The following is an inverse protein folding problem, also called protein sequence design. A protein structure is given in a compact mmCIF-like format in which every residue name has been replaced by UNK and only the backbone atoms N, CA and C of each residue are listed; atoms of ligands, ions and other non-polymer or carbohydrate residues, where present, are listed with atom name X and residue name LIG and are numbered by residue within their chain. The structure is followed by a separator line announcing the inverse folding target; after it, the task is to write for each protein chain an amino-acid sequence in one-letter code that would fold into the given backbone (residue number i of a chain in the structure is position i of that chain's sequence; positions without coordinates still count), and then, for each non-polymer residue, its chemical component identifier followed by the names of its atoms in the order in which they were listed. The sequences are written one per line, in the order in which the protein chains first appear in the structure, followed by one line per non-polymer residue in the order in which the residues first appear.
data_IF_211069161862
#
_entry.id   IF_211069161862
#
_cell.length_a   1.000
_cell.length_b   1.000
_cell.length_c   1.000
_cell.angle_alpha   90.00
_cell.angle_beta   90.00
_cell.angle_gamma   90.00
#
_symmetry.space_group_name_H-M   'P 1'
#
loop_
_entity.id
_entity.type
_entity.pdbx_description
1 polymer ?
#
# COMPACT_ATOMS: atom_id res chain seq x y z
N UNK A 1 -8.86 -18.12 -1.03
CA UNK A 1 -9.04 -19.36 0.18
C UNK A 1 -8.67 -20.55 -0.83
N UNK A 2 -9.10 -21.18 -1.73
CA UNK A 2 -8.65 -22.06 -2.47
C UNK A 2 -7.13 -22.31 -3.10
N UNK A 3 -6.86 -21.18 -3.85
CA UNK A 3 -5.21 -21.11 -4.00
C UNK A 3 -4.20 -21.48 -2.39
N UNK A 4 -4.73 -20.52 -1.24
CA UNK A 4 -3.87 -21.02 -0.05
C UNK A 4 -3.98 -22.19 0.02
N UNK A 5 -5.12 -22.67 0.51
CA UNK A 5 -5.33 -24.46 0.84
C UNK A 5 -4.38 -25.23 -0.05
N UNK A 6 -4.13 -25.05 -1.64
CA UNK A 6 -3.20 -25.63 -2.23
C UNK A 6 -1.68 -25.57 -2.27
N UNK A 7 -1.51 -24.42 -1.97
CA UNK A 7 0.01 -24.01 -1.65
C UNK A 7 0.44 -24.60 0.08
N UNK A 8 -0.56 -24.63 0.66
CA UNK A 8 -0.26 -25.42 2.34
C UNK A 8 -0.91 -26.87 2.26
N UNK A 9 -1.16 -27.27 1.29
CA UNK A 9 -1.08 -28.73 1.04
C UNK A 9 0.12 -29.04 0.23
N UNK A 10 1.07 -28.46 -0.51
CA UNK A 10 2.19 -28.84 -1.18
C UNK A 10 3.40 -28.07 -0.44
N UNK A 11 3.29 -27.37 0.44
CA UNK A 11 4.28 -27.02 1.43
C UNK A 11 4.58 -28.55 2.24
N UNK A 12 3.27 -28.96 2.95
CA UNK A 12 3.11 -30.04 4.18
C UNK A 12 3.65 -31.06 3.36
N UNK A 13 3.59 -31.13 2.33
CA UNK A 13 3.95 -32.51 1.04
C UNK A 13 5.26 -32.54 0.61
N UNK A 14 5.87 -31.59 0.85
CA UNK A 14 7.17 -31.15 0.83
C UNK A 14 7.84 -31.35 2.34
N UNK A 15 7.15 -30.69 2.90
CA UNK A 15 8.27 -30.84 4.20
C UNK A 15 8.01 -33.00 5.03
N UNK A 16 7.10 -33.42 4.56
CA UNK A 16 7.00 -34.75 4.94
C UNK A 16 8.06 -35.40 3.86
N UNK A 17 8.38 -35.26 3.00
CA UNK A 17 9.34 -36.05 2.03
C UNK A 17 11.12 -35.37 2.89
N UNK A 18 10.73 -34.11 3.28
CA UNK A 18 11.99 -33.98 3.81
C UNK A 18 12.55 -34.49 5.69
N UNK A 19 11.38 -34.75 6.02
CA UNK A 19 11.36 -35.35 7.70
C UNK A 19 11.58 -37.04 7.69
N UNK A 20 12.99 -37.28 8.48
CA UNK A 20 13.09 -36.51 9.60
C UNK A 20 14.91 -35.99 9.20
N UNK A 21 15.42 -36.50 8.07
CA UNK A 21 16.64 -36.69 8.56
C UNK A 21 17.29 -35.05 7.91
N UNK A 22 16.72 -33.77 7.76
CA UNK A 22 17.02 -32.85 7.37
C UNK A 22 16.46 -31.62 7.82
N UNK A 23 15.23 -31.77 9.03
CA UNK A 23 14.71 -31.00 9.85
C UNK A 23 15.32 -31.32 11.47
N UNK A 24 16.25 -32.35 11.75
CA UNK A 24 16.57 -32.64 13.20
C UNK A 24 17.82 -31.77 13.45
N UNK A 25 17.86 -30.33 13.11
CA UNK A 25 19.21 -29.17 12.97
C UNK A 25 18.33 -28.11 13.40
N UNK A 26 17.22 -27.95 13.36
CA UNK A 26 16.61 -26.70 13.17
C UNK A 26 14.87 -26.60 14.37
N UNK A 27 14.70 -25.95 15.12
CA UNK A 27 13.61 -26.12 15.98
C UNK A 27 12.23 -26.30 15.27
N UNK A 28 11.47 -27.78 15.33
CA UNK A 28 10.35 -27.80 14.66
C UNK A 28 9.34 -26.74 14.28
N UNK A 29 8.98 -26.25 15.75
CA UNK A 29 8.28 -25.08 15.82
C UNK A 29 8.12 -23.82 15.01
N UNK A 30 9.86 -23.40 14.90
CA UNK A 30 10.37 -22.27 14.30
C UNK A 30 10.03 -22.33 12.49
N UNK A 31 9.81 -23.62 11.85
CA UNK A 31 9.31 -24.11 10.81
C UNK A 31 8.27 -23.54 10.43
N UNK A 32 7.06 -24.13 11.40
CA UNK A 32 5.81 -23.93 10.94
C UNK A 32 5.61 -22.84 11.08
N UNK A 33 5.97 -21.64 12.03
CA UNK A 33 5.84 -20.28 12.48
C UNK A 33 6.04 -20.09 11.41
N UNK A 34 7.04 -20.18 10.73
CA UNK A 34 7.78 -19.30 9.27
C UNK A 34 7.09 -19.67 8.65
N UNK A 35 6.48 -21.23 8.12
CA UNK A 35 5.86 -21.29 6.54
C UNK A 35 4.14 -20.75 7.17
N UNK A 36 3.55 -20.82 8.25
CA UNK A 36 2.43 -19.85 8.42
C UNK A 36 2.61 -18.12 8.62
N UNK A 37 3.25 -18.03 8.98
CA UNK A 37 3.87 -16.67 8.71
C UNK A 37 3.69 -16.13 6.77
N UNK A 38 4.68 -16.78 6.28
CA UNK A 38 4.55 -16.74 4.96
C UNK A 38 3.22 -16.58 3.85
N UNK A 39 2.83 -17.93 4.26
CA UNK A 39 1.56 -18.22 3.57
C UNK A 39 0.29 -16.83 3.78
N UNK A 40 0.40 -16.50 5.05
CA UNK A 40 -0.47 -15.50 5.65
C UNK A 40 0.20 -14.09 5.25
N UNK A 41 1.77 -13.73 4.92
CA UNK A 41 1.94 -12.80 3.79
C UNK A 41 1.60 -13.29 2.69
N UNK A 42 2.08 -13.83 2.12
CA UNK A 42 1.33 -14.51 1.04
C UNK A 42 0.10 -13.93 0.44
N UNK A 43 -1.20 -14.27 1.60
CA UNK A 43 -2.77 -13.90 1.48
C UNK A 43 -2.76 -12.45 1.08
N UNK A 44 -1.97 -11.76 2.13
CA UNK A 44 -2.09 -10.42 2.50
C UNK A 44 -1.70 -9.59 0.93
N UNK A 45 -0.37 -10.30 0.09
CA UNK A 45 -0.13 -9.58 -0.95
C UNK A 45 -1.13 -9.96 -2.00
N UNK A 46 -1.88 -11.14 -2.35
CA UNK A 46 -2.87 -11.35 -3.16
C UNK A 46 -3.90 -10.50 -3.28
N UNK A 47 -4.59 -10.82 -1.55
CA UNK A 47 -6.14 -9.88 -1.94
C UNK A 47 -5.73 -8.44 -1.85
N UNK A 48 -4.43 -7.78 -0.87
CA UNK A 48 -4.62 -6.47 -1.03
C UNK A 48 -3.61 -5.83 -1.70
N UNK A 49 -2.51 -6.36 -2.66
CA UNK A 49 -1.52 -5.96 -4.06
C UNK A 49 -2.45 -6.30 -5.70
N UNK A 50 -2.44 -7.62 -5.56
CA UNK A 50 -3.09 -8.17 -7.12
C UNK A 50 -4.41 -7.89 -7.56
N UNK A 51 -5.18 -8.16 -6.34
CA UNK A 51 -7.00 -7.82 -6.84
C UNK A 51 -7.17 -6.14 -7.13
N UNK A 52 -6.72 -5.37 -6.09
CA UNK A 52 -7.12 -4.08 -6.41
C UNK A 52 -6.16 -3.21 -7.61
N UNK A 53 -5.67 -3.87 -8.15
CA UNK A 53 -4.33 -3.74 -9.22
C UNK A 53 -5.29 -3.85 -10.46
N UNK A 54 -6.11 -5.57 -10.73
CA UNK A 54 -6.66 -5.87 -11.85
C UNK A 54 -8.04 -5.36 -11.70
N UNK A 55 -8.83 -5.26 -10.51
CA UNK A 55 -9.76 -4.07 -10.43
C UNK A 55 -9.68 -2.74 -10.93
N UNK A 56 -8.47 -2.02 -10.81
CA UNK A 56 -8.54 -0.69 -11.68
C UNK A 56 -8.33 -0.59 -12.35
N UNK A 57 -7.60 -1.91 -13.21
CA UNK A 57 -7.34 -1.84 -14.97
C UNK A 57 -8.92 -2.29 -15.60
N UNK A 58 -9.48 -3.02 -14.67
CA UNK A 58 -10.91 -3.49 -15.68
C UNK A 58 -11.90 -2.26 -15.64
N UNK A 59 -11.95 -2.16 -14.16
CA UNK A 59 -12.85 -0.36 -14.02
C UNK A 59 -11.99 0.51 -15.09
N UNK A 60 -10.63 1.34 -15.28
CA UNK A 60 -10.46 1.86 -16.31
C UNK A 60 -10.72 1.74 -17.32
N UNK A 61 -10.40 0.52 -18.08
CA UNK A 61 -11.11 0.56 -19.73
C UNK A 61 -12.47 0.11 -19.31
N UNK A 62 -13.22 -0.47 -18.62
CA UNK A 62 -14.87 0.00 -18.75
C UNK A 62 -15.27 1.40 -18.97
N UNK A 63 -14.65 1.85 -18.04
CA UNK A 63 -14.93 3.98 -17.76
C UNK A 63 -14.57 4.26 -19.04
N UNK A 64 -13.85 4.29 -19.49
CA UNK A 64 -12.97 4.64 -20.76
C UNK A 64 -13.78 4.09 -22.04
N UNK A 65 -14.13 3.28 -22.10
CA UNK A 65 -15.04 2.64 -23.61
C UNK A 65 -16.35 3.21 -23.26
N UNK A 66 -17.04 3.47 -21.81
CA UNK A 66 -18.26 3.75 -21.50
C UNK A 66 -17.96 5.71 -22.05
N UNK A 67 -16.76 6.52 -21.68
CA UNK A 67 -17.55 7.52 -21.74
C UNK A 67 -16.79 7.76 -22.96
N UNK A 68 -16.29 6.95 -23.81
CA UNK A 68 -16.04 7.40 -25.30
C UNK A 68 -17.53 7.13 -25.83
N UNK A 69 -18.02 6.23 -26.21
CA UNK A 69 -19.11 5.87 -26.85
C UNK A 69 -20.70 6.54 -26.65
N UNK A 70 -20.62 6.62 -24.76
CA UNK A 70 -21.92 7.39 -24.49
C UNK A 70 -21.44 8.99 -24.95
N UNK A 71 -20.26 9.55 -24.02
CA UNK A 71 -19.99 11.28 -24.36
C UNK A 71 -19.26 11.17 -25.14
N UNK A 72 -17.90 11.40 -25.40
CA UNK A 72 -16.91 11.97 -26.14
C UNK A 72 -15.58 10.98 -25.99
N UNK A 73 -15.13 10.65 -27.29
CA UNK A 73 -14.03 10.13 -27.13
C UNK A 73 -12.39 11.04 -26.41
N UNK A 74 -12.66 12.39 -26.59
CA UNK A 74 -11.48 13.57 -25.94
C UNK A 74 -12.30 13.64 -24.61
N UNK A 75 -13.04 13.64 -24.26
CA UNK A 75 -13.36 13.03 -22.26
C UNK A 75 -12.84 11.83 -21.98
N UNK A 76 -12.56 10.67 -23.15
CA UNK A 76 -12.55 9.55 -22.77
C UNK A 76 -10.92 9.78 -22.35
N UNK A 77 -9.76 10.23 -23.69
CA UNK A 77 -8.99 10.30 -23.25
C UNK A 77 -8.26 11.01 -22.35
N UNK A 78 -9.05 12.07 -21.65
CA UNK A 78 -8.67 12.73 -20.42
C UNK A 78 -8.90 11.40 -19.29
N UNK A 79 -9.87 11.14 -19.59
CA UNK A 79 -10.07 9.88 -18.01
C UNK A 79 -8.92 9.38 -17.93
N UNK A 80 -8.65 8.47 -19.57
CA UNK A 80 -7.25 7.56 -19.30
C UNK A 80 -6.09 8.09 -18.97
N UNK A 81 -5.54 9.76 -19.31
CA UNK A 81 -4.47 9.63 -19.14
C UNK A 81 -4.72 10.75 -17.25
N UNK A 82 -5.78 10.44 -16.67
CA UNK A 82 -5.66 10.62 -15.34
C UNK A 82 -5.53 8.97 -14.73
N UNK A 83 -6.20 8.49 -15.41
CA UNK A 83 -5.94 6.80 -14.45
C UNK A 83 -4.46 6.35 -14.71
N UNK A 84 -3.72 6.51 -15.98
CA UNK A 84 -2.39 6.51 -16.23
C UNK A 84 -1.25 6.98 -14.99
N UNK A 85 -1.69 8.40 -15.08
CA UNK A 85 -1.03 9.44 -13.95
C UNK A 85 -1.03 8.97 -12.64
N UNK A 86 -2.46 8.88 -12.17
CA UNK A 86 -3.23 8.17 -10.58
C UNK A 86 -2.34 6.89 -10.21
N UNK A 87 -2.80 6.00 -11.40
CA UNK A 87 -2.44 4.96 -10.98
C UNK A 87 -1.18 4.23 -10.89
N UNK A 88 -0.47 4.73 -12.18
CA UNK A 88 0.88 4.73 -12.31
C UNK A 88 1.97 5.57 -11.99
N UNK A 89 2.00 6.74 -12.19
CA UNK A 89 3.05 7.49 -12.26
C UNK A 89 3.54 8.50 -10.85
N UNK A 90 2.00 8.73 -10.39
CA UNK A 90 2.05 8.83 -8.75
C UNK A 90 2.90 8.21 -7.60
N UNK A 91 2.43 6.15 -8.20
CA UNK A 91 3.00 5.49 -7.10
C UNK A 91 4.21 5.46 -7.57
N UNK A 92 4.69 5.37 -8.74
CA UNK A 92 6.23 5.55 -8.87
C UNK A 92 6.89 6.19 -8.40
N UNK A 93 7.14 7.26 -8.58
CA UNK A 93 7.45 8.69 -7.84
C UNK A 93 7.55 8.08 -6.32
N UNK A 94 6.40 8.19 -6.09
CA UNK A 94 6.58 8.18 -4.50
C UNK A 94 7.15 7.20 -3.79
N UNK A 95 6.76 6.09 -4.29
CA UNK A 95 7.38 4.39 -3.90
C UNK A 95 8.88 4.56 -3.14
N UNK A 96 9.72 5.01 -3.99
CA UNK A 96 11.10 4.83 -3.69
C UNK A 96 11.25 5.79 -2.02
N UNK A 97 11.01 6.39 -1.79
CA UNK A 97 10.90 7.24 -0.68
C UNK A 97 10.64 6.77 0.26
N UNK A 98 8.86 6.36 0.15
CA UNK A 98 8.51 5.65 0.98
C UNK A 98 9.08 4.65 1.26
N UNK A 99 9.55 3.44 0.59
CA UNK A 99 9.87 2.32 0.86
C UNK A 99 10.99 2.56 1.96
N UNK A 100 12.46 3.53 1.69
CA UNK A 100 13.58 4.01 2.52
C UNK A 100 12.57 4.55 3.90
N UNK A 101 12.14 5.31 3.69
CA UNK A 101 11.08 5.75 5.37
C UNK A 101 11.12 4.56 5.91
N UNK A 102 9.48 3.71 5.24
CA UNK A 102 9.57 2.10 6.22
C UNK A 102 10.47 1.38 6.49
N UNK A 103 11.79 0.91 5.70
CA UNK A 103 12.68 0.27 6.28
C UNK A 103 13.30 0.86 7.55
N UNK A 104 13.98 1.90 7.11
CA UNK A 104 14.46 2.85 8.32
C UNK A 104 13.39 2.85 9.85
N UNK A 105 12.21 2.99 9.91
CA UNK A 105 11.00 2.91 10.58
C UNK A 105 11.03 1.28 11.21
N UNK A 106 11.27 0.50 10.19
CA UNK A 106 11.21 -1.10 11.15
C UNK A 106 12.23 -1.64 11.57
N UNK A 107 13.66 -0.61 11.30
CA UNK A 107 14.53 -1.15 11.76
C UNK A 107 14.96 -0.28 13.50
N UNK A 108 14.12 0.96 13.06
CA UNK A 108 14.04 1.62 14.65
C UNK A 108 13.19 0.72 15.51
N UNK A 109 12.27 0.78 15.09
CA UNK A 109 11.13 -0.14 16.06
C UNK A 109 11.18 -1.16 16.01
N UNK A 110 12.13 -2.26 15.52
CA UNK A 110 12.56 -3.89 15.83
C UNK A 110 13.79 -3.31 17.42
N UNK A 111 14.59 -2.46 17.37
CA UNK A 111 15.90 -1.86 17.95
C UNK A 111 15.14 -1.39 19.31
N UNK A 112 14.23 -0.75 19.03
CA UNK A 112 13.75 0.31 20.74
C UNK A 112 13.06 -1.41 21.20
N UNK A 113 12.11 -2.12 19.98
CA UNK A 113 11.37 -3.17 21.12
C UNK A 113 12.36 -4.31 21.65
N UNK A 114 13.47 -4.48 20.68
CA UNK A 114 14.17 -5.56 21.43
C UNK A 114 15.16 -5.09 22.45
N UNK A 115 15.47 -3.58 23.18
CA UNK A 115 15.97 -3.14 23.93
C UNK A 115 15.01 -2.58 25.05
N UNK A 116 13.84 -3.09 25.00
CA UNK A 116 12.63 -2.51 25.92
C UNK A 116 12.48 -3.06 26.27
N UNK A 117 11.87 -4.76 25.41
CA UNK A 117 11.91 -6.24 26.47
C UNK A 117 12.75 -7.14 27.12
N UNK A 118 14.05 -6.33 26.71
CA UNK A 118 15.61 -6.58 27.39
C UNK A 118 15.53 -6.41 28.81
N UNK A 119 14.90 -4.67 28.76
CA UNK A 119 15.07 -3.85 29.83
C UNK A 119 14.36 -4.41 31.06
N UNK A 120 12.53 -5.16 30.48
CA UNK A 120 11.93 -5.78 31.01
C UNK A 120 12.30 -7.31 31.64
N UNK A 121 12.89 -7.96 30.87
CA UNK A 121 13.07 -9.30 30.94
C UNK A 121 14.52 -8.46 32.40
N UNK A 122 15.40 -7.98 31.74
CA UNK A 122 16.17 -7.91 33.11
C UNK A 122 15.88 -6.83 34.42
N UNK A 123 14.71 -6.54 34.28
CA UNK A 123 14.44 -5.61 35.46
C UNK A 123 14.80 -5.80 36.67
N UNK A 124 15.18 -7.41 37.63
CA UNK A 124 15.61 -7.30 38.57
C UNK A 124 17.44 -7.11 38.45
N UNK A 125 17.57 -7.28 38.11
CA UNK A 125 19.21 -6.69 37.55
C UNK A 125 19.53 -5.18 37.22
N UNK A 126 18.59 -4.46 36.70
CA UNK A 126 19.05 -3.15 36.88
C UNK A 126 18.29 -2.54 38.22
N UNK A 127 17.64 -2.78 38.83
CA UNK A 127 17.15 -2.45 40.08
C UNK A 127 18.44 -2.71 41.34
N UNK A 128 19.27 -4.07 41.15
CA UNK A 128 19.86 -4.08 41.71
C UNK A 128 21.27 -3.45 41.93
N UNK A 129 21.45 -3.24 40.68
CA UNK A 129 22.45 -2.46 40.04
C UNK A 129 22.14 -0.91 40.17
N UNK A 130 21.62 -0.23 40.55
CA UNK A 130 20.75 1.00 40.62
C UNK A 130 20.98 1.81 39.21
N UNK A 131 20.61 0.99 38.18
CA UNK A 131 20.65 1.50 36.86
C UNK A 131 19.46 1.87 36.30
N UNK A 132 18.48 2.36 37.25
CA UNK A 132 17.04 2.27 36.57
C UNK A 132 16.87 3.68 35.86
N UNK A 133 17.73 4.57 36.11
CA UNK A 133 17.91 6.35 35.51
C UNK A 133 18.64 5.88 34.31
N UNK A 134 19.45 5.17 33.81
CA UNK A 134 20.18 5.43 32.95
C UNK A 134 19.44 4.43 31.85
N UNK A 135 18.79 3.16 32.17
CA UNK A 135 17.58 2.63 30.99
C UNK A 135 16.48 3.71 30.94
N UNK A 136 15.99 4.21 31.93
CA UNK A 136 15.15 5.16 31.67
C UNK A 136 15.33 5.85 30.58
N UNK A 137 16.15 7.03 30.84
CA UNK A 137 16.94 7.68 29.65
C UNK A 137 17.40 7.02 28.26
N UNK A 138 17.82 6.10 28.46
CA UNK A 138 18.22 5.49 26.83
C UNK A 138 16.86 4.98 26.16
N UNK A 139 15.83 4.18 26.96
CA UNK A 139 14.62 3.93 26.69
C UNK A 139 13.74 4.99 26.25
N UNK A 140 13.93 6.28 26.26
CA UNK A 140 13.47 7.24 26.16
C UNK A 140 14.61 8.41 24.92
N UNK A 141 15.89 7.91 24.68
CA UNK A 141 16.10 8.49 23.94
C UNK A 141 15.74 7.56 22.37
N UNK A 142 15.89 6.39 22.42
CA UNK A 142 15.76 5.56 21.64
C UNK A 142 13.96 5.48 21.20
N UNK A 143 13.19 5.98 21.82
CA UNK A 143 11.84 6.43 21.65
C UNK A 143 11.79 7.92 21.21
N UNK A 144 12.23 8.58 21.49
CA UNK A 144 12.49 9.63 20.61
C UNK A 144 12.80 9.69 18.97
N UNK A 145 13.83 8.58 18.70
CA UNK A 145 14.65 8.23 17.38
C UNK A 145 13.58 7.70 16.96
N UNK A 146 12.31 6.81 16.97
CA UNK A 146 11.60 6.36 17.02
C UNK A 146 10.62 6.85 16.20
N UNK A 147 10.38 8.24 17.19
CA UNK A 147 9.22 9.19 16.81
C UNK A 147 9.49 10.15 15.68
N UNK A 148 10.50 10.21 15.38
CA UNK A 148 11.22 11.28 14.58
C UNK A 148 11.11 10.26 13.15
N UNK A 149 11.52 9.09 13.08
CA UNK A 149 11.63 8.00 11.72
C UNK A 149 9.71 8.05 11.82
N UNK A 150 9.47 7.72 12.57
CA UNK A 150 7.33 7.71 12.47
C UNK A 150 6.87 8.87 11.63
N UNK A 151 7.34 10.17 12.10
CA UNK A 151 7.23 11.52 11.44
C UNK A 151 7.53 11.69 10.55
N UNK A 152 9.35 11.02 9.87
CA UNK A 152 9.26 11.06 8.77
C UNK A 152 8.00 10.04 7.71
N UNK A 153 8.30 9.14 8.06
CA UNK A 153 7.19 7.80 7.13
C UNK A 153 5.94 8.53 7.26
N UNK A 154 4.85 8.90 8.38
CA UNK A 154 4.00 9.40 8.15
C UNK A 154 3.49 10.77 7.02
N UNK A 155 4.75 11.38 7.49
CA UNK A 155 4.60 12.82 6.47
C UNK A 155 4.86 12.79 5.14
N UNK A 156 5.94 11.71 4.48
CA UNK A 156 5.72 10.84 3.33
C UNK A 156 4.70 10.82 2.83
N UNK A 157 4.07 9.09 3.54
CA UNK A 157 2.68 8.72 2.93
C UNK A 157 1.75 9.95 3.02
N UNK A 158 1.78 11.07 3.64
CA UNK A 158 0.16 12.53 3.81
C UNK A 158 0.66 13.19 2.47
N UNK A 159 2.26 13.43 2.12
CA UNK A 159 2.56 13.96 1.13
C UNK A 159 2.27 13.44 -0.34
N UNK A 160 2.51 12.03 0.09
CA UNK A 160 1.81 10.99 -1.38
C UNK A 160 -0.12 11.44 -1.54
N UNK A 161 -0.38 10.79 -1.16
CA UNK A 161 -1.92 11.23 -0.50
C UNK A 161 -2.33 12.57 -1.38
N UNK A 162 -1.84 13.32 -0.44
CA UNK A 162 -1.97 14.76 -1.19
C UNK A 162 -1.57 15.27 -2.64
N UNK A 163 -0.59 14.88 -2.92
CA UNK A 163 -0.65 15.11 -4.36
C UNK A 163 -1.40 14.42 -5.11
N UNK A 164 -1.68 12.93 -5.14
CA UNK A 164 -2.36 12.07 -5.64
C UNK A 164 -3.88 12.92 -5.72
N UNK A 165 -4.48 13.37 -4.47
CA UNK A 165 -5.87 14.27 -4.58
C UNK A 165 -5.96 15.01 -5.35
N UNK A 166 -4.78 15.59 -5.10
CA UNK A 166 -4.85 16.79 -6.19
C UNK A 166 -4.95 16.68 -7.23
N UNK A 167 -3.58 15.65 -7.93
CA UNK A 167 -4.20 15.07 -9.42
C UNK A 167 -5.55 14.88 -9.55
N UNK A 168 -6.15 13.95 -8.94
CA UNK A 168 -7.81 13.55 -9.30
C UNK A 168 -8.53 15.20 -9.17
N UNK A 169 -8.06 16.11 -8.65
CA UNK A 169 -8.96 16.99 -8.76
C UNK A 169 -8.87 18.12 -9.61
N UNK A 170 -7.50 18.13 -10.37
CA UNK A 170 -6.98 18.01 -11.52
C UNK A 170 -7.85 17.92 -12.68
N UNK A 171 -7.57 16.76 -12.51
CA UNK A 171 -8.03 15.81 -13.97
C UNK A 171 -9.46 16.05 -13.81
N UNK A 172 -10.39 16.17 -13.18
CA UNK A 172 -12.24 16.47 -12.70
C UNK A 172 -12.28 17.76 -13.44
N UNK A 173 -11.55 18.67 -12.79
CA UNK A 173 -11.44 19.96 -13.56
C UNK A 173 -10.93 20.35 -14.75
N UNK A 174 -10.11 19.44 -15.47
CA UNK A 174 -9.97 19.04 -16.49
C UNK A 174 -10.78 18.76 -17.69
N UNK A 175 -11.68 17.88 -16.75
CA UNK A 175 -12.40 16.80 -17.61
C UNK A 175 -13.88 17.66 -17.74
N UNK A 176 -14.16 18.77 -16.78
CA UNK A 176 -14.91 19.41 -16.60
C UNK A 176 -14.75 20.79 -17.67
N UNK A 177 -14.10 21.34 -18.17
CA UNK A 177 -13.36 22.26 -18.93
C UNK A 177 -13.40 21.27 -20.51
N UNK A 178 -12.64 20.71 -20.35
CA UNK A 178 -13.07 19.67 -21.92
C UNK A 178 -14.27 19.67 -22.11
N UNK A 179 -15.50 19.04 -21.60
CA UNK A 179 -16.91 19.21 -21.87
C UNK A 179 -17.51 19.95 -21.99
N UNK A 180 -17.40 21.44 -21.46
CA UNK A 180 -17.81 22.93 -21.32
C UNK A 180 -17.12 23.29 -23.14
N UNK A 181 -16.19 23.13 -23.23
CA UNK A 181 -15.70 22.97 -24.77
C UNK A 181 -16.15 22.37 -25.60
N UNK A 182 -16.48 21.02 -25.59
CA UNK A 182 -16.94 20.37 -26.33
C UNK A 182 -18.20 20.51 -26.53
N UNK A 183 -19.34 20.80 -25.32
CA UNK A 183 -20.62 21.26 -25.49
C UNK A 183 -20.58 23.10 -26.29
N UNK A 184 -19.76 24.14 -26.23
CA UNK A 184 -20.10 25.37 -26.95
C UNK A 184 -19.08 25.03 -28.44
N UNK A 185 -18.55 24.02 -28.80
CA UNK A 185 -18.43 23.62 -30.00
C UNK A 185 -19.12 22.92 -30.82
N UNK A 186 -20.92 23.02 -30.07
CA UNK A 186 -21.80 21.95 -30.77
C UNK A 186 -21.60 20.04 -30.67
N UNK A 187 -20.14 19.96 -30.23
CA UNK A 187 -19.67 18.37 -30.56
C UNK A 187 -20.36 17.71 -29.75
N UNK A 188 -20.99 18.27 -28.20
CA UNK A 188 -21.77 17.12 -27.40
C UNK A 188 -22.74 18.01 -26.64
N UNK A 189 -23.98 16.99 -26.50
CA UNK A 189 -24.87 17.28 -25.52
C UNK A 189 -24.82 17.64 -24.36
N UNK A 190 -25.45 18.59 -23.84
CA UNK A 190 -24.74 18.65 -21.87
C UNK A 190 -25.32 17.64 -20.87
N UNK A 191 -26.35 16.78 -21.78
CA UNK A 191 -27.04 15.42 -20.90
C UNK A 191 -25.42 14.62 -20.74
N UNK A 192 -24.85 14.16 -22.42
CA UNK A 192 -23.94 13.64 -22.26
C UNK A 192 -22.62 13.60 -21.78
N UNK A 193 -22.15 15.03 -21.56
CA UNK A 193 -20.91 15.69 -21.46
C UNK A 193 -21.64 15.60 -19.32
N UNK A 194 -22.71 15.94 -19.32
CA UNK A 194 -22.60 15.55 -17.87
C UNK A 194 -22.21 13.86 -17.35
N UNK A 195 -23.49 13.43 -17.49
CA UNK A 195 -23.07 11.72 -17.73
C UNK A 195 -21.71 10.99 -17.91
N UNK A 196 -20.82 11.48 -19.02
CA UNK A 196 -19.21 11.18 -18.65
C UNK A 196 -18.77 12.26 -17.37
N UNK A 197 -18.95 13.37 -17.26
CA UNK A 197 -17.71 14.15 -16.16
C UNK A 197 -17.89 12.98 -14.65
N UNK A 198 -19.63 13.04 -14.34
CA UNK A 198 -19.92 12.22 -13.52
C UNK A 198 -19.48 10.45 -13.32
N UNK A 199 -19.53 10.10 -14.69
CA UNK A 199 -18.44 8.61 -14.44
C UNK A 199 -17.33 8.83 -14.24
N UNK A 200 -16.28 9.65 -14.83
CA UNK A 200 -15.24 10.17 -14.63
C UNK A 200 -15.01 10.18 -13.20
N UNK A 201 -15.60 11.32 -12.72
CA UNK A 201 -15.54 11.69 -11.06
C UNK A 201 -15.86 10.47 -10.14
N UNK A 202 -17.17 9.46 -10.36
CA UNK A 202 -17.04 7.85 -9.67
C UNK A 202 -16.14 7.25 -9.87
N UNK A 203 -15.26 7.13 -10.93
CA UNK A 203 -14.61 5.72 -11.21
C UNK A 203 -13.04 6.33 -10.76
N UNK A 204 -12.54 7.16 -10.20
CA UNK A 204 -11.36 7.27 -9.67
C UNK A 204 -11.24 6.17 -8.36
N UNK A 205 -11.62 5.92 -7.57
CA UNK A 205 -12.06 5.11 -6.31
C UNK A 205 -11.09 4.06 -6.99
N UNK A 206 -11.03 2.86 -7.37
CA UNK A 206 -9.92 2.10 -7.64
C UNK A 206 -9.11 2.01 -7.69
N UNK A 207 -8.49 3.39 -8.59
CA UNK A 207 -7.30 3.85 -9.22
C UNK A 207 -6.64 4.64 -7.87
N UNK A 208 -7.51 5.07 -6.96
CA UNK A 208 -6.79 5.67 -5.76
C UNK A 208 -6.38 4.38 -4.89
N UNK A 209 -7.11 3.19 -4.62
CA UNK A 209 -6.17 2.32 -3.69
C UNK A 209 -5.22 1.72 -4.30
N UNK A 210 -4.91 1.59 -5.46
CA UNK A 210 -3.70 1.04 -6.50
C UNK A 210 -2.40 2.26 -6.05
N UNK A 211 -2.94 3.94 -5.92
CA UNK A 211 -2.04 4.68 -5.44
C UNK A 211 -1.68 4.41 -3.93
N UNK A 212 -2.39 4.36 -3.47
CA UNK A 212 -2.09 4.16 -1.77
C UNK A 212 -0.97 2.79 -1.42
N UNK A 213 -0.53 1.57 -2.55
CA UNK A 213 -0.42 0.42 -2.27
C UNK A 213 1.15 1.19 -0.87
N UNK A 214 2.20 1.80 -1.85
CA UNK A 214 3.36 1.94 -1.38
C UNK A 214 3.44 2.35 -0.11
N UNK A 215 2.39 2.83 0.57
CA UNK A 215 2.06 3.42 2.12
C UNK A 215 2.01 2.18 3.02
N UNK A 216 0.96 1.16 2.36
CA UNK A 216 0.63 -0.25 2.94
C UNK A 216 1.52 -1.19 3.27
N UNK A 217 2.93 -1.30 2.30
CA UNK A 217 3.74 -1.93 2.07
C UNK A 217 4.86 -1.93 3.30
#
# INVERSE_FOLDING_TARGET
FKLLAVLRDKIFGALRVLCPAKLESKQKGSIIAMITSDIETLEVFYAHTISPICIAVLVSLAVFLFVGFVASWYLALVALAGFIVIGIIVPLISSGRLKASGVNYRREFASFNAYFLDSIKGIKDVVLNNAEKDREAEVNRRSDILLKETKKMKNGITKASAATELMVTLFIVISLIVGILLVHFEMLDLGRMLIGVVTIFGSFGPVLAVSALPGNL
#
